data_IF_300525009961
#
_entry.id   IF_300525009961
#
_cell.length_a   1.000
_cell.length_b   1.000
_cell.length_c   1.000
_cell.angle_alpha   90.00
_cell.angle_beta   90.00
_cell.angle_gamma   90.00
#
_symmetry.space_group_name_H-M   'P 1'
#
loop_
_entity.id
_entity.type
_entity.pdbx_description
1 polymer ?
#
# COMPACT_ATOMS: atom_id res chain seq x y z
N UNK A 1 7.69 4.86 -4.19
CA UNK A 1 7.30 3.97 -2.95
C UNK A 1 8.37 4.53 -1.77
N UNK A 2 8.37 4.63 -0.44
CA UNK A 2 9.08 4.86 0.38
C UNK A 2 10.03 3.34 0.74
N UNK A 3 8.77 2.73 0.58
CA UNK A 3 9.13 0.90 1.10
C UNK A 3 9.96 0.19 -0.10
N UNK A 4 9.38 0.22 -0.97
CA UNK A 4 10.22 -0.40 -2.50
C UNK A 4 11.72 0.19 -2.05
N UNK A 5 12.03 1.40 -1.91
CA UNK A 5 13.42 1.83 -1.55
C UNK A 5 14.24 1.46 -0.66
N UNK A 6 13.23 1.12 0.68
CA UNK A 6 14.07 0.41 1.44
C UNK A 6 14.30 -0.81 1.17
N UNK A 7 13.33 -1.73 0.89
CA UNK A 7 13.51 -3.15 0.39
C UNK A 7 14.76 -3.39 -0.33
N UNK A 8 14.93 -2.41 -1.52
CA UNK A 8 16.23 -2.23 -2.34
C UNK A 8 17.45 -2.38 -1.20
N UNK A 9 17.60 -1.21 -0.96
CA UNK A 9 18.31 -1.10 -0.26
C UNK A 9 18.84 -1.86 1.06
N UNK A 10 18.20 -2.92 2.11
CA UNK A 10 18.21 -4.07 2.65
C UNK A 10 19.14 -5.02 2.20
N UNK A 11 18.17 -5.43 1.14
CA UNK A 11 18.43 -6.79 0.08
C UNK A 11 19.90 -6.39 -0.42
N UNK A 12 20.35 -5.28 -0.66
CA UNK A 12 21.95 -5.11 -0.94
C UNK A 12 22.83 -5.09 -0.33
N UNK A 13 22.33 -4.85 0.79
CA UNK A 13 22.93 -4.51 2.11
C UNK A 13 23.54 -6.19 2.34
N UNK A 14 22.15 -7.27 2.89
CA UNK A 14 22.61 -8.94 3.50
C UNK A 14 23.33 -9.07 2.21
N UNK A 15 23.15 -8.83 1.03
CA UNK A 15 23.73 -9.83 -0.17
C UNK A 15 25.33 -9.07 -0.06
N UNK A 16 25.48 -8.01 0.66
CA UNK A 16 27.26 -7.42 -0.06
C UNK A 16 26.78 -7.07 -1.20
N UNK A 17 25.81 -6.61 -2.08
CA UNK A 17 25.66 -6.66 -2.98
C UNK A 17 26.33 -5.22 -3.84
N UNK A 18 27.33 -5.75 -5.26
CA UNK A 18 27.92 -4.50 -5.38
C UNK A 18 27.03 -3.53 -6.11
N UNK A 19 27.42 -1.77 -6.16
CA UNK A 19 26.30 -0.77 -6.61
C UNK A 19 26.07 -1.03 -8.36
N UNK A 20 26.79 -1.83 -8.54
CA UNK A 20 26.29 -1.95 -10.46
C UNK A 20 25.41 -2.87 -10.75
N UNK A 21 24.97 -4.58 -9.67
CA UNK A 21 23.96 -5.28 -9.48
C UNK A 21 22.45 -4.23 -9.72
N UNK A 22 21.81 -4.78 -10.81
CA UNK A 22 20.61 -4.32 -11.53
C UNK A 22 19.95 -4.91 -9.94
N UNK A 23 18.90 -4.29 -9.78
CA UNK A 23 17.95 -4.63 -8.47
C UNK A 23 17.06 -5.60 -9.40
N UNK A 24 16.26 -5.80 -10.01
CA UNK A 24 15.24 -7.05 -11.17
C UNK A 24 16.25 -8.33 -11.30
N UNK A 25 17.56 -8.21 -10.99
CA UNK A 25 18.32 -9.31 -11.21
C UNK A 25 18.12 -9.93 -9.67
N UNK A 26 18.22 -9.24 -8.88
CA UNK A 26 18.59 -9.53 -7.35
C UNK A 26 16.94 -10.62 -6.95
N UNK A 27 16.15 -9.51 -7.34
CA UNK A 27 14.56 -10.20 -7.28
C UNK A 27 14.64 -11.27 -7.82
N UNK A 28 15.02 -11.44 -8.87
CA UNK A 28 14.81 -12.94 -9.89
C UNK A 28 15.56 -14.30 -9.65
N UNK A 29 16.59 -13.91 -9.03
CA UNK A 29 17.91 -14.42 -8.47
C UNK A 29 17.29 -15.23 -7.17
N UNK A 30 16.47 -14.61 -6.00
CA UNK A 30 16.18 -14.70 -4.87
C UNK A 30 14.76 -15.09 -4.80
N UNK A 31 13.94 -15.36 -5.71
CA UNK A 31 12.71 -15.32 -5.95
C UNK A 31 12.20 -14.74 -4.77
N UNK A 32 11.83 -13.14 -4.48
CA UNK A 32 11.66 -12.24 -3.77
C UNK A 32 10.67 -11.68 -4.34
N UNK A 33 9.46 -11.26 -4.22
CA UNK A 33 8.48 -10.03 -4.88
C UNK A 33 9.07 -8.55 -4.35
N UNK A 34 8.73 -8.17 -5.52
CA UNK A 34 8.44 -6.15 -5.48
C UNK A 34 7.78 -6.13 -4.16
N UNK A 35 7.94 -4.88 -3.13
CA UNK A 35 7.01 -4.41 -2.72
C UNK A 35 5.30 -4.03 -3.43
N UNK A 36 5.83 -3.88 -4.29
CA UNK A 36 4.57 -3.28 -6.02
C UNK A 36 3.85 -4.32 -5.88
N UNK A 37 4.64 -5.82 -5.99
CA UNK A 37 3.46 -7.06 -6.12
C UNK A 37 3.35 -7.59 -4.81
N UNK A 38 3.17 -7.88 -4.07
CA UNK A 38 2.94 -8.26 -2.90
C UNK A 38 1.96 -6.95 -2.61
N UNK A 39 2.08 -5.84 -2.37
CA UNK A 39 0.63 -4.84 -2.46
C UNK A 39 -0.19 -5.28 -3.43
N UNK A 40 -0.28 -5.01 -4.91
CA UNK A 40 -1.50 -6.05 -5.54
C UNK A 40 -1.81 -7.12 -5.38
N UNK A 41 -0.95 -8.31 -4.65
CA UNK A 41 -1.34 -9.49 -4.45
C UNK A 41 -2.17 -9.52 -3.18
N UNK A 42 -1.93 -8.61 -2.43
CA UNK A 42 -3.16 -8.60 -1.09
C UNK A 42 -3.91 -7.63 -1.39
N UNK A 43 -4.16 -6.35 -2.38
CA UNK A 43 -5.25 -5.40 -2.69
C UNK A 43 -6.41 -6.70 -3.51
N UNK A 44 -5.91 -7.64 -4.41
CA UNK A 44 -6.42 -8.09 -4.67
C UNK A 44 -7.46 -9.22 -4.19
N UNK A 45 -6.67 -10.08 -2.84
CA UNK A 45 -6.78 -10.77 -1.35
C UNK A 45 -7.92 -10.28 -0.61
N UNK A 46 -7.66 -8.79 -0.93
CA UNK A 46 -8.70 -7.80 -0.24
C UNK A 46 -9.80 -7.62 -0.59
N UNK A 47 -9.75 -6.99 -1.62
CA UNK A 47 -10.96 -7.12 -2.85
C UNK A 47 -11.78 -8.20 -2.65
N UNK A 48 -11.32 -9.39 -2.81
CA UNK A 48 -12.02 -10.44 -2.75
C UNK A 48 -12.28 -10.92 -1.61
N UNK A 49 -12.38 -10.95 -0.31
CA UNK A 49 -12.68 -10.92 1.05
C UNK A 49 -13.32 -9.72 1.12
N UNK A 50 -13.47 -8.60 0.84
CA UNK A 50 -14.49 -7.23 0.83
C UNK A 50 -15.53 -7.72 0.00
N UNK A 51 -16.01 -8.34 -1.03
CA UNK A 51 -16.81 -8.82 -1.89
C UNK A 51 -17.77 -9.93 -1.24
N UNK A 52 -17.45 -10.44 -0.72
CA UNK A 52 -17.61 -11.65 0.70
C UNK A 52 -18.26 -11.18 2.09
N UNK A 53 -17.87 -10.44 2.65
CA UNK A 53 -18.12 -10.09 3.91
C UNK A 53 -19.54 -9.35 3.76
N UNK A 54 -20.18 -10.22 4.88
CA UNK A 54 -21.29 -9.80 5.09
C UNK A 54 -21.95 -8.76 5.50
N UNK A 55 -21.32 -7.54 6.26
CA UNK A 55 -21.54 -6.18 6.51
C UNK A 55 -21.57 -5.37 5.14
N UNK A 56 -22.88 -4.90 5.08
CA UNK A 56 -23.12 -3.96 3.90
C UNK A 56 -22.59 -2.67 4.10
N UNK A 57 -22.09 -2.37 5.51
CA UNK A 57 -21.80 -0.63 5.79
C UNK A 57 -20.79 -0.93 5.33
N UNK A 58 -19.55 -2.34 5.32
CA UNK A 58 -18.35 -1.89 4.15
C UNK A 58 -18.60 -1.63 3.50
N UNK A 59 -19.05 -1.90 2.02
CA UNK A 59 -19.11 -1.39 0.65
C UNK A 59 -19.23 0.02 0.44
N UNK A 60 -19.94 0.43 1.28
CA UNK A 60 -19.75 2.17 1.11
C UNK A 60 -18.60 2.63 1.39
N UNK A 61 -17.10 1.93 1.65
CA UNK A 61 -15.65 2.19 2.10
C UNK A 61 -15.19 2.37 0.56
N UNK A 62 -15.91 1.42 -0.53
CA UNK A 62 -15.24 1.57 -1.75
C UNK A 62 -16.04 2.46 -2.45
N UNK A 63 -16.57 3.10 -1.75
CA UNK A 63 -17.14 4.94 -2.27
C UNK A 63 -16.00 5.96 -2.20
N UNK A 64 -15.39 6.60 -3.24
CA UNK A 64 -13.68 7.18 -3.22
C UNK A 64 -14.79 8.94 -2.61
N UNK A 65 -14.85 8.90 -1.00
CA UNK A 65 -15.16 10.42 -0.64
C UNK A 65 -14.61 11.69 -1.19
N UNK A 66 -15.48 12.26 -1.41
CA UNK A 66 -15.19 13.92 -1.91
C UNK A 66 -14.07 14.36 -1.65
N UNK A 67 -13.34 14.35 -1.43
CA UNK A 67 -12.54 15.05 -0.43
C UNK A 67 -12.43 16.72 -0.59
N UNK A 68 -13.12 17.03 0.30
CA UNK A 68 -13.65 18.10 0.53
C UNK A 68 -13.78 19.06 2.22
N UNK A 69 -12.61 20.06 1.67
CA UNK A 69 -12.00 21.32 3.23
C UNK A 69 -13.40 21.26 3.65
N UNK A 70 -13.58 20.28 4.94
CA UNK A 70 -14.73 20.64 5.73
C UNK A 70 -14.64 22.18 6.27
N UNK A 71 -16.09 22.63 6.58
CA UNK A 71 -16.21 24.10 6.65
C UNK A 71 -16.20 24.17 8.03
N UNK A 72 -14.76 25.25 8.94
CA UNK A 72 -15.22 25.41 10.51
C UNK A 72 -16.25 26.22 10.85
N UNK A 73 -17.29 24.98 11.80
CA UNK A 73 -18.55 25.11 12.12
C UNK A 73 -17.71 26.63 13.02
N UNK A 74 -18.49 27.55 12.85
CA UNK A 74 -18.68 28.61 14.24
C UNK A 74 -19.81 27.49 15.29
N UNK A 75 -19.28 27.63 16.09
CA UNK A 75 -19.73 26.62 17.67
C UNK A 75 -21.61 27.63 17.52
N UNK A 76 -22.00 26.63 18.02
CA UNK A 76 -23.74 26.32 18.28
C UNK A 76 -23.44 26.99 19.74
N UNK A 77 -22.87 27.21 20.34
CA UNK A 77 -22.64 28.20 21.50
C UNK A 77 -22.83 29.41 21.64
N UNK A 78 -23.33 30.14 21.11
CA UNK A 78 -23.99 31.98 21.33
C UNK A 78 -25.71 31.90 21.30
N UNK A 79 -26.50 31.77 22.53
CA UNK A 79 -26.92 31.25 23.12
C UNK A 79 -27.50 31.82 24.35
#
# INVERSE_FOLDING_TARGET
MIIQRAQNYIIKQILNAPWFIRIPVVHEALDIPTVREEIEAHRVSYKWRFSKHPNQLAEQLTIPETIRRLKKRRDIFDA
#
